data_IF_257186510263
#
_entry.id   IF_257186510263
#
_cell.length_a   1.000
_cell.length_b   1.000
_cell.length_c   1.000
_cell.angle_alpha   90.00
_cell.angle_beta   90.00
_cell.angle_gamma   90.00
#
_symmetry.space_group_name_H-M   'P 1'
#
loop_
_entity.id
_entity.type
_entity.pdbx_description
1 polymer ?
#
# COMPACT_ATOMS: atom_id res chain seq x y z
N UNK A 1 -62.55 -28.97 -17.59
CA UNK A 1 -62.78 -28.54 -16.54
C UNK A 1 -60.88 -28.20 -16.04
N UNK A 2 -60.63 -26.97 -15.79
CA UNK A 2 -59.07 -26.64 -15.50
C UNK A 2 -58.99 -26.44 -13.97
N UNK A 3 -58.15 -26.89 -13.64
CA UNK A 3 -57.73 -27.00 -12.37
C UNK A 3 -56.87 -25.80 -12.34
N UNK A 4 -57.51 -25.31 -10.98
CA UNK A 4 -56.78 -23.88 -10.71
C UNK A 4 -54.60 -24.17 -10.58
N UNK A 5 -54.02 -23.55 -10.75
CA UNK A 5 -52.59 -24.41 -10.17
C UNK A 5 -52.73 -23.03 -8.55
N UNK A 6 -53.08 -24.11 -7.33
CA UNK A 6 -52.24 -23.39 -5.67
C UNK A 6 -50.54 -22.63 -6.35
N UNK A 7 -50.56 -20.92 -6.41
CA UNK A 7 -49.59 -20.49 -6.03
C UNK A 7 -48.84 -20.96 -4.64
N UNK A 8 -47.95 -21.43 -4.47
CA UNK A 8 -47.26 -21.82 -2.88
C UNK A 8 -47.05 -20.00 -2.95
N UNK A 9 -47.46 -18.88 -1.80
CA UNK A 9 -46.98 -17.90 -1.28
C UNK A 9 -45.98 -18.40 0.16
N UNK A 10 -44.65 -18.28 -0.59
CA UNK A 10 -43.96 -18.31 0.67
C UNK A 10 -43.61 -16.28 1.66
N UNK A 11 -44.40 -16.83 2.29
CA UNK A 11 -44.55 -15.44 2.82
C UNK A 11 -42.56 -15.53 3.72
N UNK A 12 -41.92 -15.31 3.05
CA UNK A 12 -40.75 -14.78 4.07
C UNK A 12 -39.72 -13.40 3.81
N UNK A 13 -40.31 -11.95 2.91
CA UNK A 13 -39.92 -10.69 3.01
C UNK A 13 -39.50 -10.19 3.83
N UNK A 14 -37.92 -10.12 4.15
CA UNK A 14 -38.07 -9.07 5.24
C UNK A 14 -38.18 -7.92 4.24
N UNK A 15 -38.56 -6.75 4.39
CA UNK A 15 -39.17 -5.41 3.87
C UNK A 15 -37.22 -4.95 3.38
N UNK A 16 -37.41 -5.45 1.88
CA UNK A 16 -35.79 -4.69 1.53
C UNK A 16 -36.57 -4.08 0.78
N UNK A 17 -36.88 -2.90 1.43
CA UNK A 17 -37.18 -1.19 1.07
C UNK A 17 -36.01 -1.34 0.38
N UNK A 18 -36.06 -1.03 -1.48
CA UNK A 18 -35.19 -0.27 -2.37
C UNK A 18 -34.25 1.03 -1.55
N UNK A 19 -33.24 0.85 -0.54
CA UNK A 19 -32.87 2.56 -0.37
C UNK A 19 -33.26 3.54 -0.82
N UNK A 20 -33.51 4.40 0.05
CA UNK A 20 -34.48 5.78 -0.67
C UNK A 20 -33.14 6.51 -0.80
N UNK A 21 -32.11 5.92 -0.88
CA UNK A 21 -30.63 6.90 -0.61
C UNK A 21 -29.76 6.66 -1.46
N UNK A 22 -29.14 6.97 -2.02
CA UNK A 22 -27.94 6.44 -2.84
C UNK A 22 -27.03 6.26 -2.38
N UNK A 23 -26.01 5.58 -2.86
CA UNK A 23 -24.66 4.75 -2.59
C UNK A 23 -23.55 5.47 -2.03
N UNK A 24 -23.37 7.09 -2.74
CA UNK A 24 -22.91 8.18 -2.25
C UNK A 24 -23.81 9.03 -1.08
N UNK A 25 -24.79 9.21 -1.05
CA UNK A 25 -25.02 9.27 -0.12
C UNK A 25 -25.06 9.33 1.32
N UNK A 26 -24.88 7.26 1.45
CA UNK A 26 -24.92 6.56 2.69
C UNK A 26 -23.20 7.00 2.78
N UNK A 27 -22.60 6.73 1.45
CA UNK A 27 -21.22 7.11 1.98
C UNK A 27 -20.47 8.25 2.60
N UNK A 28 -21.13 9.29 2.22
CA UNK A 28 -21.04 10.71 3.00
C UNK A 28 -21.58 11.07 4.69
N UNK A 29 -23.18 10.14 4.89
CA UNK A 29 -22.74 9.38 6.59
C UNK A 29 -22.23 8.73 6.90
N UNK A 30 -21.45 7.90 6.25
CA UNK A 30 -20.53 7.01 7.13
C UNK A 30 -19.36 7.56 7.42
N UNK A 31 -18.94 8.51 6.28
CA UNK A 31 -17.78 9.39 6.90
C UNK A 31 -17.70 10.56 7.79
N UNK A 32 -19.14 10.72 8.24
CA UNK A 32 -19.66 11.71 9.28
C UNK A 32 -19.53 10.96 10.83
N UNK A 33 -20.24 9.33 10.42
CA UNK A 33 -20.13 8.55 11.84
C UNK A 33 -18.97 8.26 12.57
N UNK A 34 -17.94 7.72 11.41
CA UNK A 34 -16.89 7.67 11.39
C UNK A 34 -15.48 8.70 12.24
N UNK A 35 -15.89 10.14 11.77
CA UNK A 35 -15.05 11.01 12.42
C UNK A 35 -15.71 11.06 13.37
N UNK A 36 -16.86 11.08 14.14
CA UNK A 36 -17.65 11.14 15.40
C UNK A 36 -17.16 10.29 15.89
N UNK A 37 -16.34 9.28 16.11
CA UNK A 37 -15.58 8.39 16.81
C UNK A 37 -14.80 8.90 17.60
N UNK A 38 -14.21 8.32 18.70
CA UNK A 38 -13.25 8.39 19.59
C UNK A 38 -12.83 7.12 19.86
N UNK A 39 -11.91 6.77 20.77
CA UNK A 39 -11.06 5.94 20.79
C UNK A 39 -11.65 4.87 20.76
N UNK A 40 -11.66 3.05 20.12
CA UNK A 40 -12.17 2.37 19.97
C UNK A 40 -11.63 1.31 20.10
N UNK A 41 -12.32 -0.20 20.38
CA UNK A 41 -12.20 -1.59 20.24
C UNK A 41 -12.72 -2.51 19.23
N UNK A 42 -12.89 -2.50 18.38
CA UNK A 42 -13.70 -3.68 17.04
C UNK A 42 -13.25 -4.85 17.11
N UNK A 43 -13.88 -5.82 17.38
CA UNK A 43 -13.68 -7.36 17.73
C UNK A 43 -14.24 -7.51 16.22
N UNK A 44 -13.46 -8.60 15.61
CA UNK A 44 -13.94 -8.85 14.45
C UNK A 44 -13.35 -10.65 13.95
N UNK A 45 -14.59 -11.70 13.21
CA UNK A 45 -14.56 -13.02 13.17
C UNK A 45 -14.35 -13.06 11.59
N UNK A 46 -13.32 -13.59 11.37
CA UNK A 46 -13.29 -14.07 9.78
C UNK A 46 -12.83 -15.18 9.41
N UNK A 47 -14.12 -15.43 8.26
CA UNK A 47 -13.77 -17.47 7.66
C UNK A 47 -13.52 -17.09 6.39
N UNK A 48 -12.37 -17.76 5.93
CA UNK A 48 -12.27 -17.98 4.35
C UNK A 48 -12.11 -19.56 4.28
N UNK A 49 -12.16 -19.83 3.29
CA UNK A 49 -12.20 -21.48 2.70
C UNK A 49 -10.95 -22.08 2.93
N UNK A 50 -9.66 -21.25 2.82
CA UNK A 50 -8.62 -22.16 2.80
C UNK A 50 -8.14 -22.10 4.51
N UNK A 51 -8.67 -21.51 5.80
CA UNK A 51 -8.58 -21.83 6.88
C UNK A 51 -9.43 -22.71 7.54
N UNK A 52 -8.87 -23.99 7.87
CA UNK A 52 -9.58 -25.01 9.03
C UNK A 52 -10.43 -24.26 10.16
N UNK A 53 -9.87 -23.09 10.11
CA UNK A 53 -10.79 -22.65 11.80
C UNK A 53 -11.15 -21.09 11.62
N UNK A 54 -11.91 -19.96 11.90
CA UNK A 54 -12.05 -18.54 11.80
C UNK A 54 -11.18 -17.85 12.89
N UNK A 55 -10.46 -17.29 12.01
CA UNK A 55 -9.36 -16.18 12.36
C UNK A 55 -10.12 -15.33 13.38
N UNK A 56 -9.76 -15.01 14.51
CA UNK A 56 -10.31 -13.91 15.81
C UNK A 56 -9.27 -12.66 15.52
N UNK A 57 -9.72 -11.92 15.69
CA UNK A 57 -9.04 -10.28 15.85
C UNK A 57 -9.69 -9.25 15.88
N UNK A 58 -8.83 -8.02 16.40
CA UNK A 58 -9.65 -7.14 16.51
C UNK A 58 -8.38 -5.68 15.85
N UNK A 59 -9.02 -4.57 15.95
CA UNK A 59 -8.47 -3.54 15.48
C UNK A 59 -9.05 -2.49 16.65
N UNK A 60 -7.65 -1.78 17.03
CA UNK A 60 -8.19 -0.70 18.07
C UNK A 60 -7.07 0.72 17.95
N UNK A 61 -8.17 1.54 17.27
CA UNK A 61 -7.80 2.93 17.01
C UNK A 61 -8.27 3.86 17.99
N UNK A 62 -7.32 4.61 18.54
CA UNK A 62 -7.56 6.23 18.77
C UNK A 62 -7.35 7.47 18.02
N UNK A 63 -8.41 8.05 17.65
CA UNK A 63 -8.50 8.65 16.78
C UNK A 63 -8.44 10.65 17.39
N UNK A 64 -7.26 10.26 18.48
CA UNK A 64 -6.98 11.40 18.80
C UNK A 64 -5.63 11.49 18.42
N UNK A 65 -4.96 10.80 18.68
CA UNK A 65 -3.50 10.68 18.72
C UNK A 65 -3.19 9.40 17.44
N UNK A 66 -3.88 9.02 16.58
CA UNK A 66 -3.68 8.51 15.32
C UNK A 66 -3.06 6.77 15.81
N UNK A 67 -2.91 6.90 17.08
CA UNK A 67 -2.42 5.44 16.99
C UNK A 67 -3.13 4.64 16.98
N UNK A 68 -2.41 3.09 16.47
CA UNK A 68 -3.39 2.19 16.22
C UNK A 68 -3.21 0.61 16.02
N UNK A 69 -3.51 0.04 16.36
CA UNK A 69 -2.79 -1.55 15.98
C UNK A 69 -4.23 -2.45 15.79
N UNK A 70 -3.60 -3.90 15.07
CA UNK A 70 -4.58 -4.66 14.60
C UNK A 70 -3.52 -5.52 15.20
N UNK A 71 -4.70 -7.03 15.00
CA UNK A 71 -4.06 -8.33 15.74
C UNK A 71 -5.68 -9.49 15.36
N UNK A 72 -4.76 -10.46 14.60
CA UNK A 72 -5.76 -11.16 13.98
C UNK A 72 -5.03 -13.30 13.78
N UNK A 73 -5.52 -14.03 14.72
CA UNK A 73 -4.93 -15.12 13.96
C UNK A 73 -6.19 -16.24 14.80
N UNK A 74 -5.21 -17.63 15.12
CA UNK A 74 -6.15 -18.63 15.50
C UNK A 74 -5.50 -19.25 16.50
N UNK A 75 -6.32 -20.18 17.56
CA UNK A 75 -5.42 -20.71 18.42
C UNK A 75 -4.01 -21.79 17.95
N UNK A 76 -4.50 -21.89 16.54
CA UNK A 76 -3.69 -22.77 15.96
C UNK A 76 -2.21 -22.06 15.47
N UNK A 77 -2.58 -21.21 14.67
CA UNK A 77 -1.66 -20.26 13.82
C UNK A 77 -0.92 -19.44 14.51
N UNK A 78 -1.66 -18.93 15.46
CA UNK A 78 -1.36 -17.62 16.57
C UNK A 78 -1.58 -16.39 15.56
N UNK A 79 -0.99 -15.12 16.55
CA UNK A 79 -1.55 -14.17 15.98
C UNK A 79 -0.88 -13.08 15.11
N UNK A 80 -1.05 -12.72 14.00
CA UNK A 80 -0.20 -11.45 13.65
C UNK A 80 -0.51 -10.55 14.21
N UNK A 81 0.34 -9.26 14.48
CA UNK A 81 -0.04 -8.43 14.96
C UNK A 81 0.61 -7.13 14.43
N UNK A 82 -0.01 -5.98 14.14
CA UNK A 82 0.42 -4.82 13.90
C UNK A 82 0.25 -3.54 14.39
N UNK A 83 1.22 -2.90 14.60
CA UNK A 83 0.70 -1.57 14.83
C UNK A 83 1.63 -0.10 14.74
N UNK A 84 0.94 1.19 14.86
CA UNK A 84 1.38 2.41 14.45
C UNK A 84 1.53 3.36 15.39
N UNK A 85 2.17 4.01 15.68
CA UNK A 85 2.64 4.98 17.15
C UNK A 85 3.35 6.25 16.57
N UNK A 86 2.46 7.53 16.69
CA UNK A 86 2.70 8.80 16.27
C UNK A 86 3.90 8.98 16.76
N UNK A 87 5.26 9.57 16.29
CA UNK A 87 6.07 10.00 17.16
C UNK A 87 5.58 10.69 18.73
N UNK A 88 5.86 9.82 19.52
CA UNK A 88 5.99 10.62 20.51
C UNK A 88 7.58 11.55 20.78
N UNK A 89 6.90 12.89 21.37
CA UNK A 89 7.78 13.85 21.54
C UNK A 89 8.17 14.57 20.29
N UNK A 90 8.07 15.85 19.99
CA UNK A 90 8.59 17.42 19.82
C UNK A 90 9.95 17.23 20.31
N UNK A 91 10.86 16.09 19.62
CA UNK A 91 12.17 15.72 20.43
C UNK A 91 13.19 15.51 19.01
N UNK A 92 13.86 16.40 18.46
CA UNK A 92 15.44 15.90 18.13
C UNK A 92 15.19 14.83 17.45
N UNK A 93 15.91 15.03 15.89
CA UNK A 93 16.33 14.47 14.91
C UNK A 93 15.27 13.51 13.49
N UNK A 94 14.32 13.39 14.24
CA UNK A 94 13.35 12.76 12.80
C UNK A 94 12.26 14.41 12.88
N UNK A 95 12.24 15.29 13.20
CA UNK A 95 11.22 16.40 13.42
C UNK A 95 11.48 16.91 11.69
N UNK A 96 12.06 16.50 10.68
CA UNK A 96 12.28 17.16 9.62
C UNK A 96 10.16 16.57 8.85
N UNK A 97 10.13 15.55 9.75
CA UNK A 97 9.11 14.34 8.64
C UNK A 97 7.91 14.64 9.63
N UNK A 98 7.48 14.42 10.69
CA UNK A 98 6.25 14.23 11.28
C UNK A 98 5.96 12.67 11.31
N UNK A 99 6.78 12.12 11.36
CA UNK A 99 6.63 10.86 10.71
C UNK A 99 6.25 9.68 11.80
N UNK A 100 4.91 9.09 12.32
CA UNK A 100 5.26 7.94 13.80
C UNK A 100 5.81 6.53 12.90
N UNK A 101 6.01 5.87 13.72
CA UNK A 101 6.61 4.71 13.41
C UNK A 101 5.87 3.53 13.21
N UNK A 102 5.79 2.05 12.37
CA UNK A 102 5.26 1.34 12.55
C UNK A 102 5.87 -0.13 12.75
N UNK A 103 5.04 -0.74 13.27
CA UNK A 103 5.87 -2.05 13.92
C UNK A 103 5.03 -3.29 13.36
N UNK A 104 5.47 -4.28 13.40
CA UNK A 104 4.88 -5.53 13.67
C UNK A 104 5.65 -6.82 14.16
N UNK A 105 4.80 -7.42 15.14
CA UNK A 105 5.24 -8.67 15.70
C UNK A 105 4.79 -10.21 14.69
N UNK A 106 6.33 -10.62 14.64
CA UNK A 106 5.78 -12.02 13.50
C UNK A 106 6.68 -12.98 14.34
N UNK A 107 6.22 -14.62 14.15
CA UNK A 107 6.99 -15.15 14.79
C UNK A 107 7.91 -15.59 16.25
N UNK A 108 7.63 -14.23 17.19
CA UNK A 108 8.40 -14.37 18.28
C UNK A 108 9.26 -12.94 18.16
N UNK A 109 9.64 -12.83 16.79
CA UNK A 109 10.15 -11.34 16.53
C UNK A 109 9.15 -9.84 16.34
N UNK A 110 10.06 -9.14 16.56
CA UNK A 110 9.35 -7.21 16.72
C UNK A 110 10.26 -6.72 15.25
N UNK A 111 9.23 -6.49 14.29
CA UNK A 111 10.08 -5.54 12.81
C UNK A 111 9.49 -4.36 13.15
N UNK A 112 10.41 -3.39 13.00
CA UNK A 112 10.10 -1.69 12.43
C UNK A 112 9.92 -1.67 11.36
N UNK A 113 8.79 -1.08 10.42
CA UNK A 113 8.90 -1.68 9.33
C UNK A 113 8.54 0.00 8.78
N UNK A 114 10.28 0.41 7.85
CA UNK A 114 10.26 1.21 7.51
C UNK A 114 9.52 1.58 6.25
N UNK A 115 9.38 3.12 5.70
CA UNK A 115 8.58 3.54 4.50
C UNK A 115 7.06 3.41 4.28
N UNK A 116 6.54 3.17 4.90
CA UNK A 116 5.05 3.25 5.18
C UNK A 116 4.01 4.65 4.57
N UNK A 117 4.54 5.53 5.32
CA UNK A 117 4.00 6.88 5.39
C UNK A 117 4.73 7.61 3.85
N UNK A 118 6.18 7.27 3.78
CA UNK A 118 6.66 7.48 2.34
C UNK A 118 5.69 7.35 1.16
N UNK A 119 5.50 6.12 1.04
CA UNK A 119 5.03 5.18 0.04
C UNK A 119 3.43 5.79 -0.07
N UNK A 120 2.74 5.60 0.79
CA UNK A 120 1.39 6.79 1.00
C UNK A 120 1.79 7.77 0.85
N UNK A 121 2.24 8.50 0.70
CA UNK A 121 2.61 9.76 0.34
C UNK A 121 2.82 10.47 -1.01
N UNK A 122 3.56 9.45 -1.87
CA UNK A 122 3.95 9.33 -2.86
C UNK A 122 3.05 8.63 -4.05
N UNK A 123 2.15 8.11 -3.49
CA UNK A 123 1.16 7.10 -3.91
C UNK A 123 0.00 7.72 -4.46
N UNK A 124 -0.16 8.97 -3.08
CA UNK A 124 -1.58 10.27 -3.01
C UNK A 124 -0.97 10.81 -4.12
N UNK A 125 -0.19 11.60 -4.03
CA UNK A 125 0.87 12.59 -5.17
C UNK A 125 0.62 12.26 -6.83
N UNK A 126 0.99 10.95 -6.77
CA UNK A 126 0.66 10.25 -8.30
C UNK A 126 -0.83 9.88 -8.37
N UNK A 127 -1.64 9.88 -7.72
CA UNK A 127 -3.17 9.83 -7.74
C UNK A 127 -3.52 10.82 -7.94
N UNK A 128 -3.45 12.19 -7.83
CA UNK A 128 -3.39 13.45 -7.92
C UNK A 128 -2.95 13.98 -9.41
N UNK A 129 -2.18 13.67 -9.60
CA UNK A 129 -1.27 13.50 -11.02
C UNK A 129 -2.16 12.75 -11.79
N UNK A 130 -3.00 12.12 -11.43
CA UNK A 130 -3.68 11.29 -12.51
C UNK A 130 -5.00 12.23 -12.60
N UNK A 131 -5.27 12.77 -12.02
CA UNK A 131 -6.70 13.37 -12.11
C UNK A 131 -7.61 13.45 -10.65
N UNK A 132 -7.03 12.42 -9.88
CA UNK A 132 -7.60 11.84 -8.50
C UNK A 132 -8.13 13.66 -7.69
N UNK A 133 -9.21 13.64 -7.35
CA UNK A 133 -9.59 14.96 -6.30
C UNK A 133 -8.22 15.42 -5.67
N UNK A 134 -7.96 16.43 -5.20
CA UNK A 134 -6.90 16.79 -4.18
C UNK A 134 -7.09 16.14 -2.87
N UNK A 135 -6.70 15.12 -1.98
CA UNK A 135 -6.95 14.31 -1.02
C UNK A 135 -7.12 15.92 0.22
N UNK A 136 -8.47 15.42 0.68
CA UNK A 136 -8.55 16.15 1.96
C UNK A 136 -7.39 16.31 3.35
N UNK A 137 -7.14 17.34 4.08
CA UNK A 137 -5.62 17.47 4.57
C UNK A 137 -5.68 16.40 5.42
N UNK A 138 -4.66 15.99 5.40
CA UNK A 138 -4.59 14.46 5.94
C UNK A 138 -4.48 14.82 7.61
N UNK A 139 -5.17 13.80 8.41
CA UNK A 139 -4.80 13.61 9.30
C UNK A 139 -3.11 13.11 9.62
N UNK A 140 -2.45 13.48 10.37
CA UNK A 140 -1.00 12.84 10.44
C UNK A 140 -1.08 11.46 11.34
N UNK A 141 -2.31 10.59 10.81
CA UNK A 141 -2.72 9.41 11.59
C UNK A 141 -2.89 8.45 10.91
N UNK A 142 -2.82 7.10 10.92
CA UNK A 142 -2.91 6.47 10.15
C UNK A 142 -4.11 5.23 10.55
N UNK A 143 -4.85 4.72 9.61
CA UNK A 143 -6.04 3.99 10.02
C UNK A 143 -6.05 2.63 9.93
N UNK A 144 -6.89 1.56 10.72
CA UNK A 144 -6.03 0.33 10.73
C UNK A 144 -7.88 -0.04 9.68
N UNK A 145 -7.08 -1.32 8.95
CA UNK A 145 -8.01 -1.54 8.24
C UNK A 145 -8.21 -3.11 7.70
N UNK A 146 -8.83 -3.51 7.64
CA UNK A 146 -9.21 -5.22 7.53
C UNK A 146 -9.79 -5.28 5.87
N UNK A 147 -9.30 -6.17 4.91
CA UNK A 147 -10.11 -6.29 3.76
C UNK A 147 -10.12 -8.19 3.46
N UNK A 148 -11.10 -8.18 3.02
CA UNK A 148 -11.47 -9.88 2.22
C UNK A 148 -10.86 -9.81 0.99
N UNK A 149 -9.50 -10.47 1.08
CA UNK A 149 -9.21 -10.97 -0.79
C UNK A 149 -10.05 -11.92 -1.36
N UNK A 150 -9.83 -12.05 -2.16
CA UNK A 150 -10.47 -13.45 -3.15
C UNK A 150 -9.95 -15.06 -2.17
N UNK A 151 -8.30 -14.76 -2.37
CA UNK A 151 -7.74 -15.64 -1.27
C UNK A 151 -7.17 -15.61 -0.35
N UNK A 152 -6.85 -14.60 0.33
CA UNK A 152 -6.71 -13.89 1.70
C UNK A 152 -7.00 -12.83 2.54
N UNK A 153 -7.35 -13.18 3.63
CA UNK A 153 -7.71 -12.21 4.69
C UNK A 153 -6.05 -10.92 4.65
N UNK A 154 -6.39 -10.13 4.21
CA UNK A 154 -5.61 -9.05 4.64
C UNK A 154 -5.55 -7.86 5.65
N UNK A 155 -4.41 -7.44 6.26
CA UNK A 155 -4.74 -6.49 7.52
C UNK A 155 -3.61 -5.54 7.65
N UNK A 156 -4.27 -4.24 7.34
CA UNK A 156 -3.08 -3.46 7.06
C UNK A 156 -3.46 -1.89 7.36
N UNK A 157 -2.30 -0.92 7.71
CA UNK A 157 -2.43 0.09 8.27
C UNK A 157 -2.01 1.27 6.61
N UNK A 158 -3.13 1.63 6.73
CA UNK A 158 -3.79 2.35 5.51
C UNK A 158 -3.09 3.94 6.06
N UNK A 159 -3.08 5.14 4.94
CA UNK A 159 -3.48 6.38 5.16
C UNK A 159 -5.02 7.00 4.97
N UNK A 160 -5.61 7.47 5.91
CA UNK A 160 -6.82 7.63 5.80
C UNK A 160 -7.19 9.32 5.74
N UNK A 161 -7.86 10.03 5.32
CA UNK A 161 -8.42 10.91 5.24
C UNK A 161 -10.08 11.44 6.07
N UNK A 162 -10.08 12.52 6.30
CA UNK A 162 -11.35 12.90 6.91
C UNK A 162 -12.37 12.61 5.96
N UNK A 163 -12.01 12.23 4.75
CA UNK A 163 -13.38 11.85 3.68
C UNK A 163 -13.62 10.72 3.24
N UNK A 164 -12.38 9.62 3.78
CA UNK A 164 -12.81 8.39 3.01
C UNK A 164 -13.22 7.31 4.41
N UNK A 165 -13.31 6.09 4.07
CA UNK A 165 -13.55 5.30 4.95
C UNK A 165 -11.98 4.56 4.17
N UNK A 166 -11.15 3.53 5.79
CA UNK A 166 -10.18 2.92 5.34
C UNK A 166 -10.70 1.30 4.77
N UNK A 167 -12.05 0.98 4.63
CA UNK A 167 -12.25 -0.43 4.41
C UNK A 167 -13.79 -0.32 2.85
N UNK A 168 -13.75 0.99 2.46
CA UNK A 168 -14.35 1.31 1.23
C UNK A 168 -14.13 2.98 0.91
N UNK A 169 -14.01 1.97 -0.53
CA UNK A 169 -13.26 3.50 -1.79
C UNK A 169 -14.24 3.57 -2.55
N UNK A 170 -13.90 4.68 -3.29
CA UNK A 170 -14.89 5.29 -4.28
C UNK A 170 -15.05 4.24 -5.84
N UNK A 171 -13.98 3.59 -5.85
CA UNK A 171 -14.38 2.27 -7.24
C UNK A 171 -15.63 1.25 -6.73
N UNK A 172 -15.36 0.89 -4.90
CA UNK A 172 -16.12 0.04 -4.78
C UNK A 172 -17.69 0.67 -4.84
N UNK A 173 -17.86 1.78 -4.76
CA UNK A 173 -18.99 2.60 -4.59
C UNK A 173 -19.42 2.06 -6.44
N UNK A 174 -18.45 2.79 -6.78
CA UNK A 174 -19.43 2.49 -9.05
C UNK A 174 -19.37 1.67 -9.17
N UNK A 175 -19.11 0.44 -8.52
CA UNK A 175 -19.33 -1.28 -8.75
C UNK A 175 -20.83 -1.44 -7.68
N UNK A 176 -21.75 -1.02 -7.00
CA UNK A 176 -22.78 -1.24 -6.34
C UNK A 176 -23.42 -1.21 -7.39
N UNK A 177 -24.06 -2.62 -7.21
CA UNK A 177 -25.47 -2.72 -8.39
C UNK A 177 -26.88 -2.51 -7.69
N UNK A 178 -26.78 -2.98 -5.92
CA UNK A 178 -27.99 -2.90 -5.18
C UNK A 178 -27.39 -2.27 -3.56
N UNK A 179 -28.26 -1.47 -3.39
CA UNK A 179 -27.99 -0.97 -1.84
C UNK A 179 -29.07 -0.85 -0.82
N UNK A 180 -28.86 -1.99 0.13
CA UNK A 180 -29.80 -2.67 0.88
C UNK A 180 -29.58 -1.55 2.58
N UNK A 181 -30.71 -1.11 3.05
CA UNK A 181 -30.96 -0.65 4.14
C UNK A 181 -31.09 -1.73 5.39
N UNK A 182 -30.65 -2.09 6.33
CA UNK A 182 -30.63 -2.84 6.83
C UNK A 182 -31.14 -1.98 8.21
N UNK A 183 -31.24 -3.12 9.45
CA UNK A 183 -31.76 -2.16 10.79
C UNK A 183 -30.33 -1.23 11.17
N UNK A 184 -29.43 -2.00 11.51
CA UNK A 184 -28.00 -1.54 12.24
C UNK A 184 -26.72 -0.85 11.03
N UNK A 185 -26.99 -1.95 9.94
CA UNK A 185 -26.02 -1.79 8.85
C UNK A 185 -26.71 -1.17 7.35
N UNK A 186 -25.86 -1.04 6.25
CA UNK A 186 -26.54 -0.45 5.39
C UNK A 186 -25.42 -1.70 4.46
N UNK A 187 -26.14 -2.85 3.62
CA UNK A 187 -25.56 -3.59 2.53
C UNK A 187 -25.58 -2.70 0.77
N UNK A 188 -24.01 -3.09 1.18
CA UNK A 188 -24.05 -2.27 -0.72
C UNK A 188 -23.44 -3.86 -1.27
N UNK A 189 -24.17 -4.56 -2.40
CA UNK A 189 -24.13 -5.56 -3.17
C UNK A 189 -23.41 -5.05 -4.53
N UNK A 190 -22.13 -5.93 -4.84
CA UNK A 190 -21.28 -5.43 -6.45
C UNK A 190 -22.04 -6.34 -6.71
N UNK A 191 -21.37 -5.50 -8.27
CA UNK A 191 -21.51 -6.15 -9.57
C UNK A 191 -21.16 -7.88 -9.44
N UNK A 192 -19.84 -8.02 -9.03
CA UNK A 192 -19.70 -9.46 -8.94
C UNK A 192 -20.47 -10.32 -7.90
N UNK A 193 -21.61 -9.90 -6.46
CA UNK A 193 -22.52 -10.56 -6.32
C UNK A 193 -21.17 -10.39 -4.76
N UNK A 194 -20.30 -9.63 -4.61
CA UNK A 194 -19.45 -9.80 -2.91
C UNK A 194 -20.79 -8.85 -2.58
N UNK A 195 -20.18 -8.67 -1.18
CA UNK A 195 -20.94 -7.49 -0.39
C UNK A 195 -20.10 -6.65 0.53
N UNK A 196 -20.67 -5.45 0.69
CA UNK A 196 -20.00 -4.86 1.99
C UNK A 196 -20.81 -4.38 3.00
N UNK A 197 -21.03 -4.57 4.55
CA UNK A 197 -22.39 -4.02 5.05
C UNK A 197 -21.28 -2.90 6.02
N UNK A 198 -21.74 -1.91 6.37
CA UNK A 198 -21.15 -0.47 7.04
C UNK A 198 -22.36 -0.32 8.22
N UNK A 199 -21.97 -0.31 9.26
CA UNK A 199 -22.56 0.17 11.02
C UNK A 199 -23.09 1.52 10.72
N UNK A 200 -24.25 1.76 10.78
CA UNK A 200 -24.77 3.26 10.54
C UNK A 200 -24.36 4.24 11.42
N UNK A 201 -24.39 3.30 12.92
CA UNK A 201 -24.02 4.56 14.28
C UNK A 201 -22.39 4.94 13.83
N UNK A 202 -21.46 3.86 13.39
CA UNK A 202 -19.93 4.03 13.92
C UNK A 202 -19.20 4.45 12.29
N UNK A 203 -20.17 4.34 11.48
CA UNK A 203 -19.19 3.91 10.33
C UNK A 203 -18.19 2.87 9.84
N UNK A 204 -18.14 1.93 11.02
CA UNK A 204 -17.52 0.82 10.76
C UNK A 204 -17.59 -0.26 9.82
N UNK A 205 -16.70 -1.08 9.46
CA UNK A 205 -16.71 -2.01 8.76
C UNK A 205 -17.78 -3.01 9.38
N UNK A 206 -19.29 -3.28 8.85
CA UNK A 206 -20.03 -4.56 9.95
C UNK A 206 -19.75 -6.03 9.22
N UNK A 207 -19.25 -5.78 8.00
CA UNK A 207 -18.72 -7.16 6.97
C UNK A 207 -18.76 -7.37 5.98
N UNK A 208 -18.32 -7.70 5.41
CA UNK A 208 -17.89 -8.38 3.90
C UNK A 208 -17.65 -9.70 3.41
N UNK A 209 -18.02 -10.08 2.39
CA UNK A 209 -18.52 -11.00 2.16
C UNK A 209 -18.75 -12.12 0.47
N UNK A 210 -17.70 -12.88 0.32
CA UNK A 210 -18.51 -13.35 -1.01
C UNK A 210 -19.71 -14.38 -1.17
N UNK A 211 -20.17 -14.33 -2.44
CA UNK A 211 -21.37 -15.12 -2.68
C UNK A 211 -21.03 -16.83 -2.25
N UNK A 212 -22.05 -17.36 -1.09
CA UNK A 212 -22.16 -18.65 -0.62
C UNK A 212 -21.78 -19.46 -1.88
N UNK A 213 -22.36 -19.41 -2.84
CA UNK A 213 -21.48 -20.10 -3.97
C UNK A 213 -20.07 -20.89 -4.29
N UNK A 214 -19.12 -19.81 -3.77
CA UNK A 214 -17.97 -19.52 -3.83
C UNK A 214 -17.27 -20.28 -2.47
N UNK A 215 -17.80 -21.04 -1.66
CA UNK A 215 -17.68 -21.32 -0.81
C UNK A 215 -17.37 -19.85 0.52
N UNK A 216 -17.62 -20.60 2.19
CA UNK A 216 -17.94 -19.16 3.58
C UNK A 216 -16.99 -18.77 3.45
N UNK A 217 -16.93 -17.42 2.34
CA UNK A 217 -15.99 -16.53 2.99
C UNK A 217 -16.44 -14.91 3.37
N UNK A 218 -15.93 -14.70 4.14
CA UNK A 218 -17.01 -13.68 5.16
C UNK A 218 -15.87 -13.11 6.28
N UNK A 219 -15.86 -11.34 6.47
CA UNK A 219 -15.43 -10.91 7.65
C UNK A 219 -16.90 -10.18 8.27
N UNK A 220 -17.09 -10.36 9.80
CA UNK A 220 -17.85 -9.95 10.46
C UNK A 220 -17.65 -9.04 11.82
N UNK A 221 -17.91 -8.09 12.01
CA UNK A 221 -17.88 -7.26 13.44
C UNK A 221 -18.28 -7.86 14.05
N UNK A 222 -18.11 -8.24 15.06
CA UNK A 222 -18.69 -8.51 16.38
C UNK A 222 -19.09 -7.67 18.00
N UNK A 223 -17.84 -6.70 18.00
CA UNK A 223 -18.56 -6.04 19.23
C UNK A 223 -17.74 -4.97 18.87
N UNK A 224 -18.08 -3.74 18.85
CA UNK A 224 -17.34 -2.58 19.25
C UNK A 224 -17.32 -1.87 20.83
N UNK A 225 -16.29 -1.36 21.82
CA UNK A 225 -15.88 -1.15 22.73
C UNK A 225 -15.36 0.11 22.99
N UNK A 226 -15.76 1.41 23.18
CA UNK A 226 -15.53 2.47 23.54
C UNK A 226 -14.22 2.44 24.55
N UNK A 227 -12.67 2.99 24.28
CA UNK A 227 -11.44 3.40 24.92
C UNK A 227 -11.75 4.88 25.49
N UNK A 228 -11.80 4.14 27.02
CA UNK A 228 -11.73 5.73 28.02
C UNK A 228 -10.63 6.58 27.75
N UNK A 229 -10.10 6.52 26.48
CA UNK A 229 -8.82 7.71 26.35
C UNK A 229 -7.39 7.28 26.24
N UNK A 230 -6.64 7.87 25.93
CA UNK A 230 -5.27 7.32 25.53
C UNK A 230 -4.30 6.31 26.49
N UNK A 231 -5.10 6.38 27.60
CA UNK A 231 -4.25 5.55 28.49
C UNK A 231 -4.98 3.85 28.25
N UNK A 232 -5.94 3.88 27.96
CA UNK A 232 -6.35 2.83 27.81
C UNK A 232 -5.79 1.84 26.37
N UNK A 233 -5.78 2.74 25.34
CA UNK A 233 -5.11 2.44 24.26
C UNK A 233 -3.46 1.83 24.43
N UNK A 234 -2.82 2.79 25.34
CA UNK A 234 -1.35 2.26 25.68
C UNK A 234 -1.15 0.96 26.63
N UNK A 235 -1.98 0.17 27.04
CA UNK A 235 -2.07 -0.91 27.51
C UNK A 235 -2.26 -2.16 26.73
N UNK A 236 -2.87 -1.29 25.35
CA UNK A 236 -3.53 -2.83 24.42
C UNK A 236 -1.68 -2.91 23.30
N UNK A 237 -0.85 -1.66 23.24
CA UNK A 237 0.33 -1.67 22.57
C UNK A 237 1.54 -2.51 22.95
N UNK A 238 1.92 -3.33 22.16
CA UNK A 238 2.92 -4.07 22.62
C UNK A 238 3.83 -2.99 23.05
N UNK A 239 4.75 -3.49 24.03
CA UNK A 239 6.22 -2.97 24.67
C UNK A 239 7.35 -3.22 23.62
N UNK A 240 8.07 -2.65 22.63
CA UNK A 240 8.65 -2.48 22.03
C UNK A 240 10.25 -2.35 22.67
N UNK A 241 11.10 -3.52 22.72
CA UNK A 241 12.67 -3.76 23.16
C UNK A 241 13.33 -3.16 22.08
N UNK A 242 14.13 -1.84 22.18
CA UNK A 242 14.75 -1.57 21.00
C UNK A 242 15.79 -2.35 20.79
N UNK A 243 16.48 -3.20 21.62
CA UNK A 243 17.50 -4.03 21.87
C UNK A 243 17.22 -5.17 20.76
N UNK A 244 16.32 -5.47 20.22
CA UNK A 244 15.48 -6.92 19.51
C UNK A 244 14.66 -6.61 18.44
N UNK A 245 14.71 -5.44 18.13
CA UNK A 245 14.01 -4.67 17.32
C UNK A 245 14.91 -5.47 15.74
N UNK A 246 13.93 -5.92 15.03
CA UNK A 246 14.96 -5.79 13.27
C UNK A 246 13.99 -4.89 12.43
N UNK A 247 14.70 -4.01 11.59
CA UNK A 247 14.23 -3.52 10.47
C UNK A 247 13.34 -4.37 9.70
N UNK A 248 12.78 -3.92 8.79
CA UNK A 248 12.30 -4.39 7.40
C UNK A 248 11.35 -3.86 6.64
N UNK A 249 11.20 -3.94 5.75
CA UNK A 249 11.13 -2.97 4.49
C UNK A 249 8.82 -3.17 4.27
N UNK A 250 8.20 -2.38 3.55
CA UNK A 250 7.12 -2.40 3.40
C UNK A 250 6.63 -4.01 2.91
N UNK A 251 7.64 -3.73 1.64
CA UNK A 251 7.23 -4.99 0.72
C UNK A 251 7.10 -6.41 1.26
N UNK A 252 7.76 -6.49 2.56
CA UNK A 252 7.83 -7.80 3.50
C UNK A 252 7.12 -7.94 4.38
N UNK A 253 6.30 -6.85 4.69
CA UNK A 253 5.14 -7.07 5.40
C UNK A 253 3.53 -6.58 5.23
N UNK A 254 3.74 -5.77 4.54
CA UNK A 254 2.83 -5.31 4.21
C UNK A 254 2.21 -5.60 2.26
N UNK A 255 0.91 -6.27 2.25
CA UNK A 255 0.48 -5.81 0.99
C UNK A 255 0.46 -4.79 0.08
N UNK A 256 1.64 -5.14 -0.25
CA UNK A 256 2.06 -3.70 -0.94
C UNK A 256 1.38 -3.45 -2.36
N UNK A 257 1.10 -4.79 -2.97
CA UNK A 257 0.30 -5.19 -3.95
C UNK A 257 -1.57 -4.24 -3.76
N UNK A 258 -1.84 -4.11 -2.85
CA UNK A 258 -2.94 -3.40 -2.73
C UNK A 258 -2.75 -1.88 -2.87
N UNK A 259 -1.28 -1.54 -2.84
CA UNK A 259 -1.08 -0.03 -3.22
C UNK A 259 -0.98 0.00 -4.89
N UNK A 260 0.06 -0.90 -4.96
CA UNK A 260 0.23 -0.94 -6.74
C UNK A 260 -0.82 -1.03 -7.21
N UNK A 261 -1.99 -1.98 -6.96
CA UNK A 261 -3.40 -1.97 -7.93
C UNK A 261 -4.00 -0.73 -7.45
N UNK A 262 -4.02 0.06 -6.29
CA UNK A 262 -4.68 0.90 -6.41
C UNK A 262 -4.10 2.10 -6.97
N UNK A 263 -2.49 2.24 -7.04
CA UNK A 263 -1.87 3.11 -8.20
C UNK A 263 -2.53 2.76 -10.42
N UNK A 264 -2.50 1.37 -10.58
CA UNK A 264 -2.32 0.70 -11.71
C UNK A 264 -4.01 1.56 -11.81
N UNK A 265 -5.16 1.02 -11.29
CA UNK A 265 -6.33 0.92 -11.32
C UNK A 265 -6.64 2.69 -11.75
N UNK A 266 -6.17 3.53 -10.56
CA UNK A 266 -6.03 4.69 -10.72
C UNK A 266 -6.01 5.90 -12.00
N UNK A 267 -4.92 5.23 -12.63
CA UNK A 267 -4.40 5.84 -13.29
C UNK A 267 -5.10 5.18 -14.86
N UNK A 268 -5.58 4.04 -14.68
CA UNK A 268 -5.90 3.07 -15.86
C UNK A 268 -7.61 4.16 -16.11
N UNK A 269 -8.34 4.51 -14.71
CA UNK A 269 -9.44 5.27 -15.09
C UNK A 269 -9.54 6.10 -16.31
N UNK A 270 -11.12 6.00 -17.27
CA UNK A 270 -10.72 6.80 -18.25
C UNK A 270 -11.23 7.70 -17.72
N UNK A 271 -10.70 9.18 -18.38
CA UNK A 271 -11.11 10.43 -18.19
C UNK A 271 -12.10 10.62 -19.34
N UNK A 272 -13.07 11.61 -18.90
CA UNK A 272 -13.70 12.23 -19.24
C UNK A 272 -13.38 13.11 -20.69
N UNK A 273 -13.71 12.46 -22.05
CA UNK A 273 -13.51 12.88 -23.36
C UNK A 273 -13.07 14.40 -23.65
N UNK A 274 -12.06 14.89 -23.57
CA UNK A 274 -11.28 16.23 -23.54
C UNK A 274 -11.02 16.61 -22.91
N UNK A 275 -10.37 15.97 -21.28
CA UNK A 275 -9.62 15.88 -19.92
C UNK A 275 -8.99 15.27 -19.69
N UNK A 276 -7.70 15.99 -19.83
CA UNK A 276 -6.50 15.75 -18.90
C UNK A 276 -5.54 14.48 -19.90
N UNK A 277 -4.43 14.72 -19.22
CA UNK A 277 -3.18 14.58 -19.70
C UNK A 277 -3.74 12.22 -20.11
N UNK A 278 -2.75 11.93 -21.11
CA UNK A 278 -2.30 10.28 -20.82
C UNK A 278 -1.44 9.77 -19.89
N UNK A 279 -2.12 8.67 -19.11
CA UNK A 279 -1.67 8.37 -17.82
C UNK A 279 -0.10 7.51 -17.89
N UNK A 280 0.44 7.54 -18.77
CA UNK A 280 1.60 7.01 -19.07
C UNK A 280 2.29 8.17 -19.45
N UNK A 281 1.95 9.35 -19.89
CA UNK A 281 2.73 10.70 -20.30
C UNK A 281 3.01 11.30 -18.68
N UNK A 282 1.27 11.11 -18.00
CA UNK A 282 2.16 11.97 -16.84
C UNK A 282 2.91 11.02 -15.78
N UNK A 283 3.28 9.65 -15.50
CA UNK A 283 4.27 9.04 -15.08
C UNK A 283 5.57 9.60 -15.63
N UNK A 284 5.94 9.59 -17.05
CA UNK A 284 6.90 9.97 -17.62
C UNK A 284 7.75 10.95 -17.71
N UNK A 285 6.65 12.08 -17.26
CA UNK A 285 6.72 13.34 -16.93
C UNK A 285 7.31 13.47 -15.03
N UNK A 286 7.23 12.65 -14.33
CA UNK A 286 7.39 12.63 -13.11
C UNK A 286 7.78 11.65 -12.79
N UNK A 287 9.29 11.47 -13.14
CA UNK A 287 9.97 10.36 -12.96
C UNK A 287 10.48 9.43 -11.30
N UNK A 288 10.75 11.40 -10.57
CA UNK A 288 11.20 11.23 -9.45
C UNK A 288 10.33 10.81 -8.87
N UNK A 289 9.09 10.72 -8.32
CA UNK A 289 7.87 10.96 -7.71
C UNK A 289 8.02 9.21 -7.80
N UNK A 290 8.22 8.52 -8.77
CA UNK A 290 7.63 7.02 -9.18
C UNK A 290 8.96 6.15 -8.55
N UNK A 291 10.58 7.12 -8.67
CA UNK A 291 11.06 6.87 -7.74
C UNK A 291 11.29 6.82 -6.33
N UNK A 292 10.56 7.70 -5.93
CA UNK A 292 10.17 8.42 -3.86
C UNK A 292 9.21 7.14 -3.72
N UNK A 293 8.54 6.74 -4.81
CA UNK A 293 7.37 5.71 -4.38
C UNK A 293 8.05 4.11 -4.26
N UNK A 294 8.88 3.59 -5.53
CA UNK A 294 9.71 2.37 -5.07
C UNK A 294 10.53 2.72 -3.89
N UNK A 295 11.10 3.57 -3.62
CA UNK A 295 12.23 3.76 -2.54
C UNK A 295 11.67 3.35 -1.23
N UNK A 296 10.06 4.10 -1.16
CA UNK A 296 9.37 3.94 0.13
C UNK A 296 8.87 2.61 0.56
N UNK A 297 8.45 2.06 -0.82
CA UNK A 297 8.31 0.58 0.02
C UNK A 297 9.34 -0.18 0.13
N UNK A 298 10.93 -0.19 0.08
CA UNK A 298 12.08 -0.80 0.38
C UNK A 298 12.24 -0.06 1.55
N UNK A 299 12.19 1.19 1.99
CA UNK A 299 12.61 2.50 3.02
C UNK A 299 14.12 2.23 3.14
N UNK A 300 14.81 2.20 4.03
CA UNK A 300 16.20 2.59 4.24
C UNK A 300 17.11 1.07 3.77
N UNK A 301 15.80 -0.34 3.29
CA UNK A 301 16.72 -1.01 3.19
C UNK A 301 17.32 -1.59 1.52
N UNK A 302 17.68 -2.64 1.28
CA UNK A 302 18.25 -3.25 -0.11
C UNK A 302 17.07 -3.40 -0.80
N UNK A 303 16.69 -3.09 -1.98
CA UNK A 303 15.80 -3.46 -2.77
C UNK A 303 15.77 -5.31 -2.60
N UNK A 304 14.79 -5.86 -2.16
CA UNK A 304 14.32 -7.15 -2.08
C UNK A 304 14.50 -8.31 -3.16
N UNK A 305 15.39 -9.02 -2.99
CA UNK A 305 16.28 -9.85 -4.22
C UNK A 305 17.78 -9.24 -4.54
N UNK A 306 18.24 -7.86 -3.70
CA UNK A 306 19.80 -7.82 -3.67
C UNK A 306 20.11 -8.26 -2.32
N UNK A 307 21.30 -8.65 -2.52
CA UNK A 307 22.26 -8.85 -1.48
C UNK A 307 22.47 -7.65 -0.25
N UNK A 308 22.30 -7.69 0.73
CA UNK A 308 23.08 -6.24 1.94
C UNK A 308 24.57 -6.41 1.34
N UNK A 309 24.96 -6.94 1.35
CA UNK A 309 26.62 -6.80 1.22
C UNK A 309 26.72 -6.16 -0.46
N UNK A 310 26.23 -6.54 -1.67
CA UNK A 310 26.11 -5.73 -2.63
C UNK A 310 25.81 -4.27 -2.52
N UNK A 311 24.76 -4.28 -1.93
CA UNK A 311 24.10 -3.03 -1.73
C UNK A 311 25.02 -2.21 -0.57
N UNK A 312 25.52 -2.25 0.23
CA UNK A 312 26.29 -1.35 0.96
C UNK A 312 28.15 -1.16 0.04
N UNK A 313 28.32 -2.44 -0.50
CA UNK A 313 29.10 -2.02 -1.41
C UNK A 313 29.25 -0.55 -2.47
N UNK A 314 27.92 -1.36 -2.81
CA UNK A 314 27.89 -0.31 -3.56
C UNK A 314 27.12 1.40 -3.58
N UNK A 315 26.93 0.91 -2.22
CA UNK A 315 26.80 2.58 -1.66
C UNK A 315 27.80 3.15 -0.88
N UNK A 316 28.42 2.69 -0.52
CA UNK A 316 30.37 3.24 -0.56
C UNK A 316 30.97 3.91 -1.53
N UNK A 317 30.39 5.04 -1.56
CA UNK A 317 30.93 6.42 -1.93
C UNK A 317 32.78 6.72 -1.69
N UNK A 318 33.32 6.32 -0.90
CA UNK A 318 34.54 6.79 -1.02
C UNK A 318 35.45 5.72 -0.98
N UNK A 319 35.19 4.13 -0.92
CA UNK A 319 35.90 3.25 -1.63
C UNK A 319 35.95 3.54 -3.18
N UNK A 320 34.34 3.46 -3.76
CA UNK A 320 34.48 3.92 -5.12
C UNK A 320 34.87 5.07 -5.83
N UNK A 321 35.50 6.45 -5.01
CA UNK A 321 36.09 7.20 -4.95
C UNK A 321 37.29 7.02 -5.29
N UNK A 322 38.01 6.39 -4.15
CA UNK A 322 39.26 5.80 -4.39
C UNK A 322 39.53 5.01 -5.24
N UNK A 323 38.96 3.93 -5.62
CA UNK A 323 38.79 2.91 -6.51
C UNK A 323 39.02 3.66 -8.00
N UNK A 324 38.14 4.45 -8.36
CA UNK A 324 37.98 5.17 -9.90
C UNK A 324 39.09 6.18 -9.71
N UNK A 325 39.54 6.66 -8.18
CA UNK A 325 41.14 7.81 -8.45
C UNK A 325 41.92 6.99 -9.19
N UNK A 326 42.10 5.72 -8.90
CA UNK A 326 43.21 4.93 -8.94
C UNK A 326 43.02 4.62 -10.95
N UNK A 327 42.07 3.88 -10.95
CA UNK A 327 42.02 3.68 -12.27
C UNK A 327 42.18 5.10 -13.23
N UNK A 328 41.51 6.09 -13.33
CA UNK A 328 42.02 7.43 -13.58
C UNK A 328 42.70 7.67 -13.69
N UNK A 329 44.03 7.71 -12.92
CA UNK A 329 45.45 7.91 -12.90
C UNK A 329 46.14 7.01 -13.98
N UNK A 330 45.94 5.85 -13.90
CA UNK A 330 45.94 4.64 -14.69
C UNK A 330 45.67 4.89 -15.87
N UNK A 331 44.87 5.44 -16.43
CA UNK A 331 44.14 5.33 -17.78
C UNK A 331 45.16 7.15 -18.00
N UNK A 332 45.51 7.91 -17.25
CA UNK A 332 46.07 9.17 -17.71
C UNK A 332 47.42 8.69 -18.17
N UNK A 333 48.22 7.97 -17.55
CA UNK A 333 49.27 7.27 -17.83
C UNK A 333 48.96 6.30 -19.23
N UNK A 334 48.16 5.70 -19.34
CA UNK A 334 48.29 4.70 -20.72
C UNK A 334 48.36 5.60 -21.64
N UNK A 335 47.42 6.32 -21.74
CA UNK A 335 46.66 7.54 -23.00
C UNK A 335 46.82 8.76 -22.89
N UNK A 336 48.15 9.94 -22.37
CA UNK A 336 48.53 10.72 -22.25
C UNK A 336 47.67 12.29 -22.84
N UNK A 337 47.50 11.49 -24.41
CA UNK A 337 47.00 12.69 -25.41
C UNK A 337 45.38 12.89 -25.09
N UNK A 338 44.72 11.58 -24.80
CA UNK A 338 43.25 11.06 -24.54
C UNK A 338 42.80 11.72 -23.22
N UNK A 339 43.39 11.60 -22.50
CA UNK A 339 43.23 12.26 -20.98
C UNK A 339 43.70 13.28 -20.68
N UNK A 340 44.32 13.79 -21.42
CA UNK A 340 44.91 15.63 -21.10
C UNK A 340 43.99 16.02 -20.42
N UNK A 341 42.74 16.62 -20.58
CA UNK A 341 41.74 17.77 -20.11
C UNK A 341 40.85 17.27 -19.19
N UNK A 342 40.78 15.72 -18.95
CA UNK A 342 39.80 14.66 -18.26
C UNK A 342 39.83 14.80 -16.98
N UNK A 343 39.21 15.63 -16.20
CA UNK A 343 39.16 16.06 -14.77
C UNK A 343 38.70 14.23 -13.96
N UNK A 344 39.24 14.34 -12.76
CA UNK A 344 38.12 13.24 -12.16
C UNK A 344 36.99 13.01 -12.08
N UNK A 345 36.50 13.94 -11.75
CA UNK A 345 35.04 14.16 -11.56
C UNK A 345 33.80 13.79 -13.25
N UNK A 346 34.83 14.40 -14.12
CA UNK A 346 34.33 13.74 -15.13
C UNK A 346 34.40 12.15 -15.54
N UNK A 347 35.38 11.71 -15.29
CA UNK A 347 35.41 10.10 -15.31
C UNK A 347 34.99 9.63 -14.56
N UNK A 348 34.81 10.00 -13.34
CA UNK A 348 33.89 9.45 -12.82
C UNK A 348 32.32 9.33 -12.88
N UNK A 349 31.88 10.26 -12.99
CA UNK A 349 30.73 10.44 -13.25
C UNK A 349 30.37 9.72 -14.83
N UNK A 350 30.88 9.86 -15.93
CA UNK A 350 30.90 8.86 -16.74
C UNK A 350 31.18 7.32 -16.37
N UNK A 351 32.36 6.98 -15.64
CA UNK A 351 32.08 5.61 -15.31
C UNK A 351 30.92 5.49 -14.72
N UNK A 352 29.82 6.04 -13.94
CA UNK A 352 29.13 5.93 -12.92
C UNK A 352 27.95 5.79 -13.71
N UNK A 353 28.28 6.38 -14.60
CA UNK A 353 26.97 6.22 -15.55
C UNK A 353 26.80 5.03 -16.75
N UNK A 354 27.93 4.56 -16.97
CA UNK A 354 28.44 3.15 -17.75
C UNK A 354 27.71 2.32 -16.58
N UNK A 355 28.51 2.03 -15.20
CA UNK A 355 27.66 1.56 -14.35
C UNK A 355 26.17 0.74 -14.12
N UNK A 356 25.65 2.09 -14.17
CA UNK A 356 24.53 2.14 -14.13
C UNK A 356 23.53 1.79 -15.03
N UNK A 357 24.02 1.72 -16.13
CA UNK A 357 23.37 1.32 -17.32
C UNK A 357 23.68 -0.46 -17.83
N UNK A 358 25.11 -0.57 -17.33
CA UNK A 358 25.06 -2.03 -17.18
C UNK A 358 24.54 -2.38 -15.98
N UNK A 359 24.58 -1.97 -14.78
CA UNK A 359 23.49 -2.39 -13.98
C UNK A 359 21.99 -2.42 -14.24
N UNK A 360 21.20 -1.27 -14.63
CA UNK A 360 20.03 -1.90 -15.40
C UNK A 360 19.81 -3.19 -16.42
N UNK A 361 21.01 -3.58 -17.31
CA UNK A 361 20.23 -4.14 -18.40
C UNK A 361 20.61 -5.53 -17.54
N UNK A 362 21.34 -5.54 -16.45
CA UNK A 362 21.58 -6.70 -15.37
C UNK A 362 20.20 -7.34 -14.62
N UNK A 363 19.62 -5.70 -14.44
CA UNK A 363 18.12 -6.32 -13.64
C UNK A 363 17.11 -6.59 -14.23
N UNK A 364 17.12 -5.86 -15.76
CA UNK A 364 16.64 -6.59 -16.82
C UNK A 364 16.58 -7.91 -17.20
N UNK A 365 17.15 -8.21 -17.56
CA UNK A 365 17.97 -9.69 -17.87
C UNK A 365 17.70 -11.34 -17.21
N UNK A 366 17.64 -10.56 -15.35
CA UNK A 366 17.41 -11.25 -14.48
C UNK A 366 15.80 -11.18 -13.80
N UNK A 367 14.85 -10.35 -14.25
CA UNK A 367 13.84 -9.91 -13.80
C UNK A 367 13.32 -10.94 -13.15
N UNK A 368 12.83 -12.18 -13.93
CA UNK A 368 12.10 -13.59 -12.91
C UNK A 368 13.10 -13.85 -11.64
N UNK A 369 14.48 -13.40 -11.69
CA UNK A 369 14.72 -13.96 -10.43
C UNK A 369 14.80 -13.30 -8.80
N UNK A 370 14.34 -11.68 -9.74
CA UNK A 370 13.80 -10.36 -8.76
C UNK A 370 12.84 -10.49 -8.27
N UNK A 371 12.36 -10.75 -6.75
CA UNK A 371 10.66 -11.42 -6.24
C UNK A 371 10.03 -9.86 -6.60
N UNK A 372 10.61 -8.58 -6.23
CA UNK A 372 9.77 -7.65 -6.24
C UNK A 372 9.69 -7.16 -7.77
N UNK A 373 10.49 -7.55 -8.89
CA UNK A 373 9.70 -7.41 -10.13
C UNK A 373 9.08 -8.78 -10.60
N UNK A 374 9.03 -9.65 -10.52
CA UNK A 374 8.52 -10.81 -10.69
C UNK A 374 7.22 -10.72 -10.01
N UNK A 375 7.13 -10.19 -8.61
CA UNK A 375 6.20 -10.27 -7.90
C UNK A 375 4.94 -8.99 -8.38
N UNK A 376 5.71 -8.00 -9.15
CA UNK A 376 4.96 -6.80 -9.57
C UNK A 376 4.70 -7.30 -11.18
N UNK A 377 4.97 -7.80 -11.69
CA UNK A 377 5.07 -8.06 -13.06
C UNK A 377 3.53 -9.26 -13.21
N UNK A 378 3.72 -10.10 -12.12
CA UNK A 378 2.26 -11.21 -11.96
C UNK A 378 1.21 -10.33 -11.29
N UNK A 379 1.34 -9.54 -10.60
CA UNK A 379 0.70 -8.62 -9.78
C UNK A 379 -0.50 -7.80 -11.31
N UNK A 380 0.18 -7.14 -12.38
CA UNK A 380 -0.40 -6.00 -12.79
C UNK A 380 -0.78 -6.87 -14.36
N UNK A 381 0.01 -8.25 -14.32
CA UNK A 381 -1.06 -9.29 -15.77
C UNK A 381 -2.26 -10.06 -14.62
N UNK A 382 -2.48 -10.53 -13.86
CA UNK A 382 -3.77 -10.39 -12.89
C UNK A 382 -4.84 -9.36 -12.95
N UNK A 383 -4.22 -8.17 -12.95
CA UNK A 383 -5.20 -6.94 -12.80
C UNK A 383 -5.25 -6.56 -14.67
N UNK A 384 -4.73 -7.18 -15.54
CA UNK A 384 -4.91 -6.46 -16.62
C UNK A 384 -5.84 -7.60 -17.48
N UNK A 385 -5.84 -8.87 -16.81
CA UNK A 385 -6.67 -10.08 -17.14
C UNK A 385 -8.45 -9.63 -16.83
N UNK A 386 -8.18 -8.76 -16.02
CA UNK A 386 -9.69 -8.38 -15.57
C UNK A 386 -10.02 -7.38 -16.08
N UNK A 387 -9.50 -6.64 -16.95
CA UNK A 387 -9.72 -5.62 -17.68
C UNK A 387 -10.90 -5.50 -19.05
N UNK A 388 -11.53 -4.20 -19.43
CA UNK A 388 -12.48 -4.91 -21.04
C UNK A 388 -10.97 -4.83 -21.78
N UNK A 389 -12.06 -5.00 -23.04
CA UNK A 389 -10.29 -5.61 -24.22
C UNK A 389 -10.35 -4.11 -24.78
N UNK A 390 -11.00 -3.36 -24.45
CA UNK A 390 -10.63 -1.86 -24.86
C UNK A 390 -9.71 -0.86 -24.15
N UNK A 391 -9.13 -1.67 -22.79
CA UNK A 391 -8.47 -0.87 -21.92
C UNK A 391 -7.09 -1.87 -21.64
N UNK A 392 -7.05 -2.84 -22.46
CA UNK A 392 -6.25 -4.33 -22.26
C UNK A 392 -4.58 -3.65 -22.79
N UNK A 393 -4.75 -2.72 -24.14
CA UNK A 393 -3.36 -2.23 -24.40
C UNK A 393 -3.00 -1.12 -23.81
N UNK A 394 -4.31 -0.38 -23.06
CA UNK A 394 -3.56 1.09 -22.26
C UNK A 394 -2.91 0.13 -21.04
N UNK A 395 -3.75 -0.49 -19.99
CA UNK A 395 -3.20 -1.95 -18.99
C UNK A 395 -1.80 -2.05 -19.19
N UNK A 396 -1.71 -2.41 -20.44
CA UNK A 396 -0.38 -3.73 -20.71
C UNK A 396 0.95 -2.03 -20.92
N UNK A 397 0.82 -1.16 -21.59
CA UNK A 397 1.39 0.10 -21.44
C UNK A 397 1.85 1.02 -19.92
N UNK A 398 0.70 0.77 -19.57
CA UNK A 398 1.02 1.29 -18.02
C UNK A 398 1.60 0.10 -17.03
N UNK A 399 1.48 -0.93 -17.14
CA UNK A 399 2.15 -1.99 -16.83
C UNK A 399 3.89 -1.99 -16.76
N UNK A 400 3.93 -2.30 -18.66
CA UNK A 400 5.58 -1.88 -18.78
C UNK A 400 6.00 -0.49 -18.07
N UNK A 401 5.78 0.34 -17.63
CA UNK A 401 5.88 1.97 -17.30
C UNK A 401 6.32 1.80 -16.38
N UNK A 402 5.43 1.13 -15.19
CA UNK A 402 5.88 0.34 -13.67
C UNK A 402 6.62 -0.11 -13.57
N UNK A 403 7.00 -1.19 -14.08
CA UNK A 403 7.72 -1.82 -14.25
C UNK A 403 8.96 -1.72 -14.41
N UNK A 404 9.10 -0.80 -14.82
CA UNK A 404 10.39 0.21 -15.83
C UNK A 404 10.87 1.16 -14.90
N UNK A 405 10.25 1.89 -13.86
CA UNK A 405 10.39 2.87 -13.09
C UNK A 405 10.96 2.07 -11.75
N UNK A 406 10.09 1.01 -11.20
CA UNK A 406 10.76 0.25 -10.68
C UNK A 406 12.47 -0.23 -10.76
N UNK A 407 12.80 -0.81 -11.84
CA UNK A 407 14.51 -1.17 -11.97
C UNK A 407 14.67 0.53 -12.08
N UNK A 408 14.65 1.21 -12.32
CA UNK A 408 15.21 2.90 -12.71
C UNK A 408 15.33 2.84 -10.94
N UNK A 409 14.50 3.03 -10.26
CA UNK A 409 14.74 3.08 -8.59
C UNK A 409 15.47 2.40 -8.17
N UNK A 410 15.75 1.31 -8.53
CA UNK A 410 16.70 -0.20 -8.06
C UNK A 410 17.77 0.98 -7.86
N UNK A 411 18.01 1.21 -9.20
CA UNK A 411 19.57 1.35 -10.28
C UNK A 411 19.97 2.69 -9.17
N UNK A 412 19.00 3.58 -9.09
CA UNK A 412 19.38 4.91 -8.34
C UNK A 412 19.10 4.44 -7.00
N UNK A 413 18.92 3.56 -6.37
CA UNK A 413 19.05 2.77 -5.02
C UNK A 413 20.31 2.57 -4.99
N UNK A 414 20.48 1.42 -5.55
CA UNK A 414 22.33 1.04 -5.69
C UNK A 414 22.85 2.44 -5.75
N UNK A 415 23.17 3.00 -7.02
CA UNK A 415 24.11 3.85 -7.34
C UNK A 415 23.52 5.27 -7.19
N UNK A 416 23.33 6.11 -6.05
CA UNK A 416 22.52 7.10 -6.54
C UNK A 416 23.49 8.00 -6.62
N UNK A 417 22.63 9.46 -7.52
CA UNK A 417 23.59 10.60 -7.98
C UNK A 417 24.13 11.51 -7.18
N UNK A 418 25.09 11.45 -7.78
CA UNK A 418 26.31 11.86 -6.51
C UNK A 418 26.81 13.91 -6.63
N UNK A 419 26.53 14.51 -5.32
CA UNK A 419 26.31 16.34 -5.63
C UNK A 419 27.77 16.24 -5.94
N UNK A 420 27.80 17.23 -6.91
CA UNK A 420 29.39 18.37 -7.01
C UNK A 420 30.35 18.21 -5.72
N UNK A 421 29.58 18.73 -4.70
CA UNK A 421 30.25 18.89 -3.68
C UNK A 421 30.20 17.58 -2.68
N UNK A 422 30.21 16.27 -2.63
CA UNK A 422 30.13 14.90 -2.44
C UNK A 422 31.61 15.11 -2.89
N UNK A 423 31.59 15.01 -4.27
CA UNK A 423 33.20 14.42 -5.20
C UNK A 423 34.13 15.18 -4.70
N UNK A 424 33.95 16.31 -4.15
CA UNK A 424 35.24 17.23 -3.54
C UNK A 424 35.39 17.07 -2.08
N UNK A 425 34.84 16.43 -1.00
CA UNK A 425 35.25 16.26 -0.66
C UNK A 425 36.07 14.63 -0.33
N UNK A 426 36.94 14.32 0.56
CA UNK A 426 37.74 13.66 0.39
C UNK A 426 37.57 12.15 0.34
#
# INVERSE_FOLDING_TARGET
>A
MKIAPVYFLSCLFPCLTTAERSAEEWYADFIESYNRLESYRAVYTAVSEQKEEPLQGFIVEDRSSGACLLSFGSTETGHGTMWWLPSAEQGKEDAASGNGATFAHKDGETFRIHGVFGMSHALDELCRLAGSPPPAPRRPHAAPAVWLGEEDISFFVTSATWKTLPWLDLNTIERVEEVRELAAVVEFVLDDGSWIRVQKETGLLAGQGYPVEEGERKIVLEAVQPLTGPAELRKEIPKVDPARIRDASVSEFFNASSAHIQLFETLLRPKKEGEGEDPVGILARNPDLLNAYWQATWGNLAPPGIPAALFRNMQDLENQKKHLQTEWLKAKEARPATMKDVSFKHYFRQRRGELRRELRKQLESNSGSLPTVAGLENLLDGEISKLRPEEVDLGRKLAAHLVRSQFDAMVVTLLPPVADEELDQP
#
